data_IF_187436488308
#
_entry.id   IF_187436488308
#
_cell.length_a   1.000
_cell.length_b   1.000
_cell.length_c   1.000
_cell.angle_alpha   90.00
_cell.angle_beta   90.00
_cell.angle_gamma   90.00
#
_symmetry.space_group_name_H-M   'P 1'
#
loop_
_entity.id
_entity.type
_entity.pdbx_description
1 polymer ?
#
# COMPACT_ATOMS: atom_id res chain seq x y z
N UNK A 1 -20.15 -9.32 -17.80
CA UNK A 1 -20.10 -8.67 -18.20
C UNK A 1 -19.61 -7.45 -19.63
N UNK A 2 -19.99 -7.01 -20.73
CA UNK A 2 -19.18 -6.49 -21.37
C UNK A 2 -18.31 -5.04 -20.45
N UNK A 3 -17.26 -5.18 -21.63
CA UNK A 3 -16.36 -3.75 -21.22
C UNK A 3 -17.39 -2.55 -22.08
N UNK A 4 -17.30 -1.20 -21.83
CA UNK A 4 -18.12 -0.09 -22.66
C UNK A 4 -17.32 -0.40 -24.09
N UNK A 5 -17.64 0.29 -24.96
CA UNK A 5 -17.07 0.45 -25.95
C UNK A 5 -16.07 1.33 -26.40
N UNK A 6 -15.88 2.44 -25.42
CA UNK A 6 -14.61 3.22 -25.62
C UNK A 6 -13.85 2.81 -24.16
N UNK A 7 -13.66 1.95 -23.43
CA UNK A 7 -13.35 1.53 -22.30
C UNK A 7 -11.51 1.79 -23.27
N UNK A 8 -10.58 3.19 -22.85
CA UNK A 8 -9.47 2.88 -22.70
C UNK A 8 -8.83 2.81 -20.75
N UNK A 9 -8.06 2.26 -21.06
CA UNK A 9 -7.77 2.06 -19.47
C UNK A 9 -6.96 2.87 -19.37
N UNK A 10 -7.04 3.54 -18.18
CA UNK A 10 -6.50 5.12 -17.88
C UNK A 10 -4.42 4.69 -17.55
N UNK A 11 -3.66 5.29 -17.57
CA UNK A 11 -2.54 4.26 -17.09
C UNK A 11 -2.45 5.07 -15.90
N UNK A 12 -2.32 3.84 -14.78
CA UNK A 12 -2.30 3.87 -13.09
C UNK A 12 -1.19 2.81 -13.26
N UNK A 13 -0.19 4.13 -12.70
CA UNK A 13 1.25 3.30 -12.22
C UNK A 13 0.90 2.02 -11.33
N UNK A 14 1.40 0.95 -11.15
CA UNK A 14 1.70 -0.24 -10.62
C UNK A 14 2.16 0.35 -8.89
N UNK A 15 0.73 -0.52 -7.93
CA UNK A 15 1.33 -0.36 -6.84
C UNK A 15 2.72 -0.86 -6.26
N UNK A 16 3.54 -0.06 -5.75
CA UNK A 16 5.14 -0.43 -5.57
C UNK A 16 4.56 -0.76 -3.65
N UNK A 17 5.36 -1.66 -3.12
CA UNK A 17 5.06 -1.86 -1.80
C UNK A 17 5.40 -0.47 -0.67
N UNK A 18 6.26 0.09 -1.18
CA UNK A 18 6.95 1.42 -0.72
C UNK A 18 6.31 2.27 -0.74
N UNK A 19 5.19 2.71 -1.90
CA UNK A 19 3.88 3.61 -1.64
C UNK A 19 2.81 3.79 -0.65
N UNK A 20 2.52 5.02 -0.57
CA UNK A 20 1.15 5.09 0.55
C UNK A 20 0.48 4.14 0.18
N UNK A 21 -0.45 3.39 0.19
CA UNK A 21 -1.96 2.77 0.17
C UNK A 21 -3.25 3.57 -0.27
N UNK A 22 -3.04 4.68 0.83
CA UNK A 22 -4.22 5.54 0.53
C UNK A 22 -3.62 6.42 -0.98
N UNK A 23 -2.43 7.21 -0.88
CA UNK A 23 -2.03 7.55 -2.57
C UNK A 23 -2.50 6.95 -3.33
N UNK A 24 -2.33 5.67 -3.10
CA UNK A 24 -2.55 4.99 -4.19
C UNK A 24 -4.45 4.55 -4.71
N UNK A 25 -4.59 4.40 -4.10
CA UNK A 25 -6.42 4.14 -4.10
C UNK A 25 -6.33 5.35 -4.60
N UNK A 26 -6.11 6.75 -4.32
CA UNK A 26 -6.32 8.54 -4.91
C UNK A 26 -6.16 8.73 -5.89
N UNK A 27 -4.96 8.43 -6.36
CA UNK A 27 -4.17 8.38 -7.65
C UNK A 27 -5.27 7.64 -8.80
N UNK A 28 -5.56 6.36 -8.60
CA UNK A 28 -6.45 5.31 -9.34
C UNK A 28 -8.00 5.92 -9.56
N UNK A 29 -8.18 6.30 -8.17
CA UNK A 29 -9.83 7.05 -8.03
C UNK A 29 -9.69 8.17 -9.60
N UNK A 30 -8.84 8.93 -9.35
CA UNK A 30 -9.03 10.24 -10.14
C UNK A 30 -8.70 9.80 -11.37
N UNK A 31 -7.88 8.89 -11.87
CA UNK A 31 -7.52 8.51 -13.22
C UNK A 31 -9.14 7.55 -14.16
N UNK A 32 -9.92 6.85 -12.77
CA UNK A 32 -10.72 6.26 -13.26
C UNK A 32 -12.00 7.24 -12.75
N UNK A 33 -11.90 8.26 -12.63
CA UNK A 33 -12.91 9.09 -12.24
C UNK A 33 -14.89 9.33 -13.15
N UNK A 34 -14.03 8.69 -14.96
CA UNK A 34 -15.35 8.69 -15.81
C UNK A 34 -16.16 7.71 -15.55
N UNK A 35 -15.42 6.29 -15.18
CA UNK A 35 -16.15 5.32 -14.12
C UNK A 35 -16.31 5.28 -12.86
N UNK A 36 -16.41 6.29 -11.92
CA UNK A 36 -16.69 5.72 -10.32
C UNK A 36 -18.04 5.54 -10.34
N UNK A 37 -19.05 5.12 -11.52
CA UNK A 37 -19.80 4.47 -11.08
C UNK A 37 -19.91 3.32 -11.50
N UNK A 38 -19.17 2.68 -11.69
CA UNK A 38 -19.00 0.76 -11.83
C UNK A 38 -17.79 0.13 -10.72
N UNK A 39 -18.67 -0.21 -9.97
CA UNK A 39 -17.81 -0.63 -8.90
C UNK A 39 -16.99 -1.73 -9.06
N UNK A 40 -17.78 -2.79 -10.55
CA UNK A 40 -17.33 -4.09 -10.68
C UNK A 40 -15.93 -3.75 -11.28
N UNK A 41 -15.87 -2.66 -12.09
CA UNK A 41 -15.10 -2.27 -13.24
C UNK A 41 -13.88 -1.32 -12.71
N UNK A 42 -14.34 -0.97 -11.48
CA UNK A 42 -12.93 -0.32 -10.81
C UNK A 42 -12.31 -1.65 -9.42
N UNK A 43 -13.11 -2.62 -8.94
CA UNK A 43 -12.55 -3.11 -8.32
C UNK A 43 -11.58 -4.26 -9.34
N UNK A 44 -11.91 -4.53 -10.73
CA UNK A 44 -11.67 -5.62 -11.54
C UNK A 44 -10.28 -4.70 -11.68
N UNK A 45 -10.25 -3.26 -12.10
CA UNK A 45 -8.84 -2.66 -12.91
C UNK A 45 -7.97 -2.67 -11.65
N UNK A 46 -8.45 -2.31 -10.67
CA UNK A 46 -7.88 -2.02 -8.87
C UNK A 46 -6.57 -2.81 -8.87
N UNK A 47 -7.44 -4.36 -9.05
CA UNK A 47 -6.55 -5.44 -8.89
C UNK A 47 -5.30 -5.67 -10.10
N UNK A 48 -5.33 -5.23 -11.10
CA UNK A 48 -4.54 -5.29 -12.28
C UNK A 48 -3.39 -4.38 -11.56
N UNK A 49 -3.45 -3.07 -10.83
CA UNK A 49 -2.59 -2.21 -10.40
C UNK A 49 -1.67 -2.99 -8.95
N UNK A 50 -1.98 -3.98 -9.13
CA UNK A 50 -1.35 -4.86 -7.66
C UNK A 50 -0.63 -5.79 -8.20
N UNK A 51 -0.05 -5.44 -9.67
CA UNK A 51 0.31 -6.88 -9.60
C UNK A 51 0.42 -8.49 -9.00
N UNK A 52 1.48 -9.06 -8.58
CA UNK A 52 1.84 -10.13 -7.89
C UNK A 52 1.27 -9.89 -6.42
N UNK A 53 1.28 -9.12 -6.01
CA UNK A 53 0.17 -8.46 -4.61
C UNK A 53 -1.16 -8.44 -4.78
N UNK A 54 -1.88 -8.85 -5.89
CA UNK A 54 -3.69 -8.58 -6.12
C UNK A 54 -3.96 -9.80 -5.93
N UNK A 55 -3.10 -10.95 -6.73
CA UNK A 55 -3.34 -12.25 -6.34
C UNK A 55 -3.71 -12.79 -5.22
N UNK A 56 -1.87 -12.70 -4.29
CA UNK A 56 -2.03 -12.82 -2.89
C UNK A 56 -2.47 -12.87 -2.19
N UNK A 57 -3.14 -11.31 -2.22
CA UNK A 57 -3.67 -10.85 -1.48
C UNK A 57 -5.41 -10.37 -1.58
N UNK A 58 -5.79 -11.23 -2.98
CA UNK A 58 -7.30 -11.01 -3.05
C UNK A 58 -7.49 -12.76 -2.90
N UNK A 59 -6.95 -13.59 -3.06
CA UNK A 59 -7.16 -14.96 -2.41
C UNK A 59 -7.31 -15.26 -0.95
N UNK A 60 -7.09 -14.25 -0.13
CA UNK A 60 -7.01 -14.48 1.00
C UNK A 60 -7.93 -13.78 2.12
N UNK A 61 -9.06 -12.98 0.98
CA UNK A 61 -10.18 -12.35 1.03
C UNK A 61 -11.26 -13.07 1.65
N UNK A 62 -12.27 -13.17 2.49
CA UNK A 62 -13.52 -13.86 2.55
C UNK A 62 -14.20 -14.06 1.41
N UNK A 63 -14.72 -15.20 0.92
CA UNK A 63 -16.09 -15.00 -0.32
C UNK A 63 -17.10 -14.04 -0.03
N UNK A 64 -17.67 -13.03 -0.99
CA UNK A 64 -18.58 -12.20 -1.27
C UNK A 64 -18.20 -11.14 0.00
N UNK A 65 -17.21 -10.89 0.41
CA UNK A 65 -16.68 -9.70 1.99
C UNK A 65 -16.63 -8.35 0.71
N UNK A 66 -16.57 -8.83 -0.53
CA UNK A 66 -16.39 -6.75 -1.01
C UNK A 66 -17.44 -6.91 -2.00
N UNK A 67 -18.18 -6.05 -1.66
CA UNK A 67 -19.37 -5.72 -2.73
C UNK A 67 -19.07 -4.12 -3.68
N UNK A 68 -18.13 -3.57 -3.05
CA UNK A 68 -18.02 -2.54 -3.61
C UNK A 68 -16.64 -1.95 -3.78
N UNK A 69 -16.28 -0.86 -4.69
CA UNK A 69 -15.00 -0.45 -4.67
C UNK A 69 -14.33 0.21 -3.25
N UNK A 70 -15.44 1.06 -2.76
CA UNK A 70 -15.50 1.30 -1.35
C UNK A 70 -14.67 0.87 -0.28
N UNK A 71 -15.06 -0.71 -0.42
CA UNK A 71 -14.97 -1.72 0.66
C UNK A 71 -13.59 -2.56 0.07
N UNK A 72 -13.44 -2.37 -1.04
CA UNK A 72 -11.92 -3.14 -1.98
C UNK A 72 -11.21 -2.30 -1.43
N UNK A 73 -11.00 -0.53 -1.34
CA UNK A 73 -9.97 0.06 -1.17
C UNK A 73 -10.17 0.17 0.47
N UNK A 74 -11.14 0.08 1.28
CA UNK A 74 -10.90 0.30 2.81
C UNK A 74 -9.94 -0.94 2.92
N UNK A 75 -9.87 -2.54 2.84
CA UNK A 75 -9.35 -3.40 2.81
C UNK A 75 -8.14 -3.28 2.16
N UNK A 76 -7.83 -2.59 1.33
CA UNK A 76 -6.81 -2.77 0.96
C UNK A 76 -6.16 -1.72 1.66
N UNK A 77 -6.39 -0.69 1.73
CA UNK A 77 -6.17 0.26 3.15
C UNK A 77 -5.79 -0.43 4.03
N UNK A 78 -6.55 -0.92 5.06
CA UNK A 78 -5.53 -1.33 6.44
C UNK A 78 -4.79 -2.76 5.87
N UNK A 79 -4.93 -3.38 5.02
CA UNK A 79 -3.57 -4.84 4.45
C UNK A 79 -2.63 -4.08 4.53
N UNK A 80 -2.23 -3.14 4.13
CA UNK A 80 -0.99 -2.50 3.17
C UNK A 80 -0.55 -0.94 3.95
N UNK A 81 -1.68 -0.33 4.60
CA UNK A 81 -0.80 0.94 5.56
C UNK A 81 -0.35 0.39 7.08
N UNK A 82 -1.07 -0.85 7.66
CA UNK A 82 0.67 -1.69 8.18
C UNK A 82 1.65 -1.65 7.83
N UNK A 83 2.20 -1.95 6.45
CA UNK A 83 3.26 -1.89 5.77
C UNK A 83 3.72 -0.19 6.26
N UNK A 84 3.37 0.75 5.83
CA UNK A 84 3.87 2.25 6.54
C UNK A 84 4.26 2.36 7.65
N UNK A 85 3.12 1.64 9.00
CA UNK A 85 3.45 1.67 10.05
C UNK A 85 4.37 0.28 10.65
N UNK A 86 4.79 -0.41 9.99
CA UNK A 86 5.94 -1.43 9.82
C UNK A 86 6.93 -1.28 9.01
N UNK A 87 7.34 0.28 8.39
CA UNK A 87 8.57 0.79 8.19
C UNK A 87 9.02 1.64 9.63
N UNK A 88 9.30 0.41 10.41
CA UNK A 88 10.45 0.66 12.09
C UNK A 88 9.66 1.37 12.55
N UNK A 89 8.25 1.09 13.19
CA UNK A 89 7.64 1.90 14.29
C UNK A 89 8.82 2.21 15.34
N UNK A 90 8.25 3.64 16.63
CA UNK A 90 9.24 3.84 17.60
C UNK A 90 9.61 3.17 18.42
N UNK A 91 8.80 1.96 18.78
CA UNK A 91 9.15 0.82 19.54
C UNK A 91 10.21 0.12 19.41
N UNK A 92 10.54 -0.04 17.74
CA UNK A 92 11.74 -0.32 17.36
C UNK A 92 13.10 0.03 17.45
N UNK A 93 12.69 1.12 17.56
CA UNK A 93 14.14 2.51 18.18
C UNK A 93 14.06 2.06 19.73
N UNK A 94 13.12 1.77 20.07
CA UNK A 94 13.18 1.37 21.59
C UNK A 94 13.78 0.08 22.30
N UNK A 95 14.43 -0.33 20.90
CA UNK A 95 14.89 -1.74 21.21
C UNK A 95 16.09 -2.18 20.86
N UNK A 96 16.87 -0.98 19.93
CA UNK A 96 17.95 -0.82 19.48
C UNK A 96 19.03 -0.34 20.72
N UNK A 97 19.40 -1.41 21.11
CA UNK A 97 20.90 -0.92 22.48
C UNK A 97 22.33 -1.15 21.77
N UNK A 98 23.30 -0.98 22.39
CA UNK A 98 24.55 -0.59 21.83
C UNK A 98 24.85 -2.36 22.42
N UNK A 99 25.82 -2.80 21.25
CA UNK A 99 26.22 -4.33 21.71
C UNK A 99 27.23 -4.16 22.66
N UNK A 100 27.62 -4.80 23.85
CA UNK A 100 28.72 -5.16 24.38
C UNK A 100 30.01 -4.65 23.76
N UNK A 101 30.45 -4.98 22.84
CA UNK A 101 31.25 -5.13 21.90
C UNK A 101 31.18 -4.17 20.62
N UNK A 102 30.24 -3.39 20.89
CA UNK A 102 29.69 -2.56 19.87
C UNK A 102 30.36 -0.96 19.97
N UNK A 103 31.17 -0.74 19.15
CA UNK A 103 31.93 0.71 19.06
C UNK A 103 30.29 2.01 19.49
N UNK A 104 30.63 2.87 20.20
CA UNK A 104 29.36 4.31 20.65
C UNK A 104 29.11 4.75 18.71
N UNK A 105 30.03 4.93 18.31
CA UNK A 105 30.39 5.66 16.71
C UNK A 105 29.23 4.27 15.94
N UNK A 106 29.41 3.36 15.57
CA UNK A 106 28.83 2.15 15.14
C UNK A 106 27.30 2.13 15.36
N UNK A 107 27.09 2.08 17.03
CA UNK A 107 25.71 2.32 17.58
C UNK A 107 24.89 3.69 16.83
N UNK A 108 25.57 4.84 16.70
CA UNK A 108 24.71 5.55 16.36
C UNK A 108 24.84 5.78 15.05
N UNK A 109 25.32 5.49 14.20
CA UNK A 109 25.47 5.40 12.67
C UNK A 109 24.14 4.36 12.19
N UNK A 110 24.06 3.09 13.30
CA UNK A 110 22.79 2.18 12.81
C UNK A 110 21.74 3.31 13.29
N UNK A 111 21.79 3.24 14.18
CA UNK A 111 20.72 4.20 15.13
C UNK A 111 20.09 5.30 14.26
N UNK A 112 20.83 6.49 13.97
CA UNK A 112 20.67 7.38 12.92
C UNK A 112 20.40 6.56 11.58
N UNK A 113 20.61 6.04 11.11
CA UNK A 113 19.60 5.03 9.77
C UNK A 113 18.30 4.23 10.13
N UNK A 114 18.54 3.95 11.15
CA UNK A 114 16.91 3.64 11.61
C UNK A 114 15.93 4.70 12.09
N UNK A 115 16.61 5.97 12.56
CA UNK A 115 15.82 7.07 12.71
C UNK A 115 15.86 7.88 11.36
N UNK A 116 16.17 7.79 10.72
CA UNK A 116 15.96 8.66 9.12
C UNK A 116 15.06 7.88 8.10
N UNK A 117 14.77 6.28 8.71
CA UNK A 117 13.83 5.72 7.99
C UNK A 117 12.35 5.89 8.73
N UNK A 118 12.07 6.54 9.98
CA UNK A 118 10.86 6.64 10.33
C UNK A 118 10.74 8.07 9.99
N UNK A 119 11.47 9.15 9.97
CA UNK A 119 11.13 10.62 9.90
C UNK A 119 10.45 10.52 8.79
N UNK A 120 10.20 10.08 7.32
CA UNK A 120 9.70 10.61 5.99
C UNK A 120 8.18 10.41 6.03
N UNK A 121 7.51 11.46 7.09
CA UNK A 121 6.25 11.70 7.00
C UNK A 121 6.94 13.54 6.20
N UNK A 122 6.54 13.66 4.94
CA UNK A 122 6.13 14.80 4.43
C UNK A 122 4.87 15.28 3.98
#
# INVERSE_FOLDING_TARGET
>A
MPFPERFRMPHVELFKKDTDPKEHVQRYRSAMAQYVHNDALLCLNFLQTLEDLGSWWFGRLPAASISSFGELSKAFSRQFLGNVHRKKSVAHLSQLKQGKDESLKRYLGRFGQEVSEIGKCK
#
